data_IF_979126014936
#
_entry.id   IF_979126014936
#
_cell.length_a   1.000
_cell.length_b   1.000
_cell.length_c   1.000
_cell.angle_alpha   90.00
_cell.angle_beta   90.00
_cell.angle_gamma   90.00
#
_symmetry.space_group_name_H-M   'P 1'
#
loop_
_entity.id
_entity.type
_entity.pdbx_description
1 polymer ?
#
# COMPACT_ATOMS: atom_id res chain seq x y z
N UNK A 1 -12.74 18.84 27.72
CA UNK A 1 -13.96 18.90 26.06
C UNK A 1 -13.20 19.41 25.21
N UNK A 2 -12.86 19.04 24.00
CA UNK A 2 -13.16 19.47 22.54
C UNK A 2 -13.66 21.40 22.62
N UNK A 3 -12.93 21.85 22.47
CA UNK A 3 -13.76 23.31 22.17
C UNK A 3 -14.55 23.39 20.87
N UNK A 4 -15.99 23.81 21.10
CA UNK A 4 -16.55 23.58 19.67
C UNK A 4 -16.09 24.16 18.84
N UNK A 5 -15.42 25.07 18.65
CA UNK A 5 -14.81 25.77 17.67
C UNK A 5 -13.36 25.04 16.90
N UNK A 6 -12.79 23.74 17.69
CA UNK A 6 -12.08 23.16 17.12
C UNK A 6 -12.97 22.07 16.09
N UNK A 7 -14.21 21.28 16.19
CA UNK A 7 -14.91 20.78 15.83
C UNK A 7 -15.55 21.04 14.82
N UNK A 8 -15.73 22.92 14.78
CA UNK A 8 -16.10 23.27 13.33
C UNK A 8 -15.28 23.24 12.15
N UNK A 9 -13.82 23.55 13.03
CA UNK A 9 -12.67 23.60 12.07
C UNK A 9 -11.97 22.33 11.35
N UNK A 10 -12.45 21.23 11.85
CA UNK A 10 -12.29 19.51 11.64
C UNK A 10 -13.72 19.50 10.52
N UNK A 11 -14.63 20.11 10.87
CA UNK A 11 -15.83 19.86 9.89
C UNK A 11 -15.77 20.65 8.82
N UNK A 12 -14.98 21.96 8.66
CA UNK A 12 -15.10 22.90 7.68
C UNK A 12 -14.06 21.99 6.37
N UNK A 13 -12.50 21.95 7.43
CA UNK A 13 -11.60 20.78 6.48
C UNK A 13 -12.38 19.86 5.70
N UNK A 14 -13.06 18.55 6.37
CA UNK A 14 -13.66 17.53 5.75
C UNK A 14 -14.90 17.96 4.61
N UNK A 15 -15.51 19.20 4.88
CA UNK A 15 -16.24 19.40 4.06
C UNK A 15 -15.73 20.16 2.56
N UNK A 16 -14.44 20.97 2.52
CA UNK A 16 -13.74 21.08 1.68
C UNK A 16 -13.12 20.55 1.02
N UNK A 17 -12.64 19.46 1.95
CA UNK A 17 -12.07 17.94 0.94
C UNK A 17 -12.93 17.29 -0.13
N UNK A 18 -13.90 17.19 0.67
CA UNK A 18 -15.88 16.47 0.29
C UNK A 18 -15.92 17.00 -1.23
N UNK A 19 -15.66 18.43 -1.28
CA UNK A 19 -16.26 19.07 -2.64
C UNK A 19 -15.57 18.51 -3.60
N UNK A 20 -13.97 18.14 -3.16
CA UNK A 20 -13.10 18.18 -4.20
C UNK A 20 -12.62 16.84 -4.92
N UNK A 21 -13.44 15.98 -3.97
CA UNK A 21 -13.31 14.29 -5.15
C UNK A 21 -14.95 14.17 -4.59
N UNK A 22 -15.15 13.21 -5.80
CA UNK A 22 -15.82 11.60 -6.02
C UNK A 22 -15.78 10.93 -5.08
N UNK A 23 -16.63 10.14 -4.43
CA UNK A 23 -16.81 8.92 -3.28
C UNK A 23 -17.57 7.93 -3.98
N UNK A 24 -17.18 6.87 -4.63
CA UNK A 24 -18.02 5.98 -5.28
C UNK A 24 -17.89 4.61 -4.39
N UNK A 25 -18.84 3.99 -4.17
CA UNK A 25 -18.79 2.27 -3.30
C UNK A 25 -19.06 1.23 -3.94
N UNK A 26 -18.59 0.22 -4.21
CA UNK A 26 -18.92 -1.03 -4.93
C UNK A 26 -18.94 -1.95 -3.78
N UNK A 27 -19.83 -2.83 -3.77
CA UNK A 27 -20.08 -4.32 -3.11
C UNK A 27 -19.27 -4.83 -3.43
N UNK A 28 -17.78 -5.79 -2.96
CA UNK A 28 -17.79 -7.00 -3.08
C UNK A 28 -18.46 -8.36 -2.65
N UNK A 29 -18.96 -9.12 -3.85
CA UNK A 29 -19.84 -9.95 -3.25
C UNK A 29 -19.77 -11.41 -2.07
N UNK A 30 -18.80 -11.58 -1.98
CA UNK A 30 -17.81 -12.70 -1.04
C UNK A 30 -16.63 -12.40 -1.38
N UNK A 31 -16.02 -12.47 0.13
CA UNK A 31 -14.55 -12.44 0.65
C UNK A 31 -14.01 -13.27 -0.37
N UNK A 32 -13.33 -12.71 -1.07
CA UNK A 32 -12.81 -14.20 -2.71
C UNK A 32 -11.79 -13.63 -2.23
N UNK A 33 -10.77 -12.34 -1.82
CA UNK A 33 -9.58 -11.95 -2.03
C UNK A 33 -9.05 -10.48 -2.77
N UNK A 34 -8.23 -9.78 -2.62
CA UNK A 34 -7.87 -8.51 -2.74
C UNK A 34 -7.99 -8.46 -4.34
N UNK A 35 -7.93 -9.48 -5.18
CA UNK A 35 -7.73 -9.76 -6.71
C UNK A 35 -9.33 -9.67 -6.98
N UNK A 36 -10.32 -9.94 -6.47
CA UNK A 36 -11.50 -9.57 -6.71
C UNK A 36 -12.03 -8.61 -6.06
N UNK A 37 -11.91 -8.09 -5.31
CA UNK A 37 -12.32 -6.79 -4.78
C UNK A 37 -11.76 -6.00 -5.92
N UNK A 38 -10.58 -5.82 -6.37
CA UNK A 38 -10.02 -4.76 -7.06
C UNK A 38 -10.76 -4.76 -8.68
N UNK A 39 -10.94 -6.02 -8.97
CA UNK A 39 -11.70 -6.76 -10.59
C UNK A 39 -13.36 -6.18 -10.11
N UNK A 40 -13.77 -6.01 -9.09
CA UNK A 40 -15.33 -5.74 -8.83
C UNK A 40 -15.00 -3.96 -9.68
N UNK A 41 -14.19 -3.25 -8.82
CA UNK A 41 -14.25 -2.22 -9.37
C UNK A 41 -14.06 -1.72 -10.68
N UNK A 42 -13.56 -2.69 -11.69
CA UNK A 42 -13.38 -2.72 -12.96
C UNK A 42 -14.12 -1.46 -13.73
N UNK A 43 -15.55 -1.63 -13.02
CA UNK A 43 -17.17 -1.03 -13.38
C UNK A 43 -16.58 0.26 -13.70
N UNK A 44 -15.79 0.87 -12.58
CA UNK A 44 -15.91 2.53 -12.14
C UNK A 44 -14.56 3.19 -13.15
N UNK A 45 -13.79 1.71 -13.16
CA UNK A 45 -12.47 2.28 -13.86
C UNK A 45 -12.41 2.43 -15.17
N UNK A 46 -13.27 2.10 -16.00
CA UNK A 46 -13.87 2.01 -17.10
C UNK A 46 -12.65 2.25 -17.84
N UNK A 47 -11.55 1.09 -17.92
CA UNK A 47 -10.16 0.49 -18.83
C UNK A 47 -9.18 1.13 -18.94
N UNK A 48 -9.12 2.69 -17.81
CA UNK A 48 -8.16 3.33 -17.39
C UNK A 48 -7.12 2.79 -16.50
N UNK A 49 -5.59 3.09 -16.67
CA UNK A 49 -5.05 2.96 -15.45
C UNK A 49 -5.44 3.19 -13.91
N UNK A 50 -5.34 2.76 -12.94
CA UNK A 50 -5.48 3.41 -11.85
C UNK A 50 -4.95 2.98 -10.68
N UNK A 51 -5.04 3.96 -9.48
CA UNK A 51 -3.96 3.60 -8.39
C UNK A 51 -4.61 2.59 -7.34
N UNK A 52 -4.31 1.47 -6.58
CA UNK A 52 -5.05 0.60 -5.49
C UNK A 52 -3.81 0.88 -4.19
N UNK A 53 -4.87 1.55 -3.36
CA UNK A 53 -4.65 1.64 -2.09
C UNK A 53 -4.97 0.67 -0.72
N UNK A 54 -4.33 -0.48 -0.37
CA UNK A 54 -4.70 -1.10 0.74
C UNK A 54 -4.65 -0.35 2.25
N UNK A 55 -5.70 -0.21 2.92
CA UNK A 55 -5.81 0.80 4.01
C UNK A 55 -5.02 0.24 4.69
N UNK A 56 -4.48 -0.97 5.32
CA UNK A 56 -3.65 -1.24 6.18
C UNK A 56 -2.09 -0.49 6.40
N UNK A 57 -1.83 -0.29 4.94
CA UNK A 57 -0.56 -0.31 4.57
C UNK A 57 -0.85 1.80 5.09
N UNK A 58 0.25 2.27 6.30
CA UNK A 58 0.09 3.98 6.32
C UNK A 58 1.30 3.85 6.01
N UNK A 59 1.73 4.82 4.86
CA UNK A 59 3.17 5.52 4.22
C UNK A 59 2.74 6.98 5.04
N UNK A 60 4.08 7.36 5.55
CA UNK A 60 4.14 8.95 5.86
C UNK A 60 5.24 9.09 4.91
N UNK A 61 5.07 10.57 4.64
CA UNK A 61 6.54 11.33 3.30
C UNK A 61 6.30 12.08 3.98
N UNK A 62 6.98 13.19 3.81
CA UNK A 62 7.21 14.45 3.72
C UNK A 62 6.42 15.43 2.97
N UNK A 63 7.25 15.39 2.10
CA UNK A 63 7.10 16.49 0.76
C UNK A 63 6.83 15.40 -0.52
N UNK A 64 6.95 14.50 -0.80
CA UNK A 64 6.54 13.40 -2.03
C UNK A 64 5.66 12.41 -1.62
N UNK A 65 4.53 12.64 -1.78
CA UNK A 65 3.85 11.14 -1.25
C UNK A 65 3.89 9.75 -1.93
N UNK A 66 3.89 8.88 -1.74
CA UNK A 66 4.00 7.59 -2.81
C UNK A 66 3.88 7.37 -3.50
N UNK A 67 2.23 7.99 -3.45
CA UNK A 67 0.96 7.75 -4.89
C UNK A 67 1.45 8.66 -5.84
N UNK A 68 1.90 9.88 -5.74
CA UNK A 68 2.43 10.87 -6.69
C UNK A 68 3.68 9.93 -7.23
N UNK A 69 5.07 9.45 -6.16
CA UNK A 69 6.24 8.79 -7.02
C UNK A 69 6.01 7.85 -7.70
N UNK A 70 4.84 7.07 -7.62
CA UNK A 70 3.96 6.15 -8.33
C UNK A 70 3.54 6.10 -9.51
N UNK A 71 2.39 7.21 -9.61
CA UNK A 71 2.21 7.90 -10.68
C UNK A 71 2.96 8.62 -11.77
N UNK A 72 4.33 9.58 -11.11
CA UNK A 72 4.96 10.33 -12.23
C UNK A 72 5.82 8.70 -12.52
N UNK A 73 6.15 7.45 -12.07
CA UNK A 73 6.59 6.54 -12.88
C UNK A 73 5.95 5.71 -13.90
N UNK A 74 4.71 5.88 -13.42
CA UNK A 74 3.65 5.41 -14.73
C UNK A 74 3.80 6.03 -16.04
N UNK A 75 3.43 7.20 -15.60
CA UNK A 75 3.64 8.56 -16.47
C UNK A 75 4.48 8.49 -17.37
N UNK A 76 6.02 7.98 -16.71
CA UNK A 76 7.23 8.20 -17.43
C UNK A 76 7.41 6.70 -18.18
N UNK A 77 6.52 5.73 -18.05
CA UNK A 77 6.55 4.52 -18.64
C UNK A 77 6.24 3.66 -19.56
N UNK A 78 4.82 4.09 -18.70
CA UNK A 78 3.11 3.26 -19.19
C UNK A 78 3.21 1.62 -18.48
N UNK A 79 4.10 1.54 -17.30
CA UNK A 79 3.98 0.18 -16.97
C UNK A 79 3.20 0.35 -15.88
N UNK A 80 2.80 -1.16 -15.51
CA UNK A 80 2.47 -1.43 -13.57
C UNK A 80 3.57 -1.16 -13.05
N UNK A 81 3.06 -0.10 -11.97
CA UNK A 81 4.28 -0.05 -11.17
C UNK A 81 3.64 -0.12 -9.66
N UNK A 82 5.14 -1.56 -9.03
CA UNK A 82 4.54 -1.68 -7.27
C UNK A 82 5.28 -0.92 -6.36
N UNK A 83 4.76 -0.39 -5.23
CA UNK A 83 5.37 0.44 -4.15
C UNK A 83 6.47 -1.07 -3.83
N UNK A 84 7.60 -0.45 -3.65
CA UNK A 84 8.36 -1.84 -2.40
C UNK A 84 9.32 -1.00 -1.92
N UNK A 85 10.10 -1.94 -0.80
CA UNK A 85 10.57 -1.70 -0.03
C UNK A 85 11.88 -3.02 0.52
N UNK A 86 12.98 -3.58 1.00
CA UNK A 86 13.34 -4.71 1.53
C UNK A 86 12.80 -4.59 2.74
N UNK A 87 12.73 -6.43 3.21
CA UNK A 87 12.18 -6.58 4.64
C UNK A 87 13.04 -7.49 4.64
N UNK A 88 12.80 -7.62 6.24
CA UNK A 88 13.73 -8.89 6.57
C UNK A 88 13.35 -9.97 6.20
N UNK A 89 14.08 -11.28 6.05
CA UNK A 89 13.81 -12.85 5.18
C UNK A 89 13.04 -13.20 6.38
N UNK A 90 12.85 -13.23 7.66
CA UNK A 90 11.66 -13.35 8.25
C UNK A 90 10.20 -12.97 8.27
N UNK A 91 9.81 -11.65 7.16
CA UNK A 91 8.57 -11.02 7.27
C UNK A 91 8.21 -11.20 5.75
N UNK A 92 9.02 -11.92 4.77
CA UNK A 92 8.84 -12.23 3.27
C UNK A 92 7.73 -13.06 2.68
N UNK A 93 7.30 -13.97 3.80
CA UNK A 93 6.10 -15.16 3.86
C UNK A 93 4.93 -13.69 4.10
N UNK A 94 5.12 -12.58 4.30
CA UNK A 94 3.68 -11.83 5.05
C UNK A 94 3.38 -11.21 3.24
N UNK A 95 4.04 -10.53 2.32
CA UNK A 95 3.82 -10.15 1.08
C UNK A 95 4.18 -11.07 -0.21
N UNK A 96 4.05 -9.88 -1.58
CA UNK A 96 4.17 -10.20 -2.70
C UNK A 96 5.95 -9.90 -2.91
N UNK A 97 6.67 -11.07 -2.84
CA UNK A 97 8.19 -10.40 -3.02
C UNK A 97 8.60 -10.75 -4.95
N UNK A 98 9.42 -9.85 -4.85
CA UNK A 98 9.70 -9.52 -6.60
C UNK A 98 10.93 -9.53 -6.92
N UNK A 99 10.88 -10.54 -7.97
CA UNK A 99 12.40 -10.47 -8.50
C UNK A 99 12.56 -9.30 -9.57
N UNK A 100 13.99 -8.86 -9.92
CA UNK A 100 14.02 -7.98 -11.32
C UNK A 100 15.54 -7.91 -11.41
N UNK A 101 15.59 -7.47 -12.66
CA UNK A 101 16.54 -7.79 -13.40
C UNK A 101 17.58 -6.10 -13.56
N UNK A 102 17.40 -5.44 -12.44
CA UNK A 102 18.68 -4.68 -12.74
C UNK A 102 17.87 -3.02 -11.85
N UNK A 103 18.57 -2.37 -12.10
CA UNK A 103 17.85 -0.78 -11.05
C UNK A 103 18.26 0.24 -12.08
N UNK A 104 17.64 1.34 -12.08
CA UNK A 104 17.99 2.69 -12.95
C UNK A 104 16.68 3.63 -11.90
N UNK A 105 17.67 4.59 -11.39
CA UNK A 105 17.26 5.67 -10.37
C UNK A 105 15.97 4.70 -9.35
N UNK A 106 16.63 4.05 -8.70
CA UNK A 106 15.76 3.24 -7.97
C UNK A 106 14.17 2.98 -9.02
N UNK A 107 14.00 2.79 -9.94
CA UNK A 107 13.09 2.08 -10.54
C UNK A 107 13.69 0.34 -11.45
N UNK A 108 13.29 -0.06 -11.02
CA UNK A 108 13.42 -1.67 -11.31
C UNK A 108 12.47 -2.16 -12.15
N UNK A 109 13.37 -2.73 -13.28
CA UNK A 109 12.68 -4.09 -14.02
C UNK A 109 11.83 -5.22 -13.17
N UNK A 110 10.71 -5.54 -13.19
CA UNK A 110 9.93 -6.86 -12.54
C UNK A 110 10.29 -8.29 -13.23
N UNK A 111 10.66 -8.89 -13.15
CA UNK A 111 11.03 -9.97 -14.32
C UNK A 111 10.04 -11.33 -13.34
N UNK A 112 9.74 -11.55 -11.68
CA UNK A 112 8.88 -12.29 -11.27
C UNK A 112 7.91 -11.39 -10.09
N UNK A 113 7.45 -11.95 -9.82
CA UNK A 113 6.73 -11.90 -8.37
C UNK A 113 5.61 -12.85 -7.68
N UNK A 114 6.12 -13.15 -6.81
CA UNK A 114 5.14 -14.30 -5.68
C UNK A 114 4.76 -13.91 -4.24
N UNK A 115 3.10 -14.25 -4.63
CA UNK A 115 2.50 -13.97 -3.16
C UNK A 115 3.09 -14.69 -2.23
N UNK A 116 3.02 -14.32 -0.83
CA UNK A 116 3.48 -14.98 0.19
C UNK A 116 3.98 -16.38 0.03
N UNK A 117 5.74 -15.78 -0.35
CA UNK A 117 6.48 -17.56 -0.67
C UNK A 117 7.15 -17.84 0.62
N UNK A 118 7.41 -19.51 1.03
CA UNK A 118 8.28 -19.56 1.96
C UNK A 118 9.63 -18.53 1.89
N UNK A 119 10.39 -18.57 3.04
CA UNK A 119 11.53 -17.87 3.21
C UNK A 119 12.65 -18.41 2.44
N UNK A 120 13.09 -19.68 1.79
CA UNK A 120 13.35 -20.18 0.88
C UNK A 120 13.17 -20.33 -0.54
N UNK A 121 11.54 -19.98 -0.57
CA UNK A 121 11.46 -19.77 -2.13
C UNK A 121 11.43 -18.43 -2.33
N UNK A 122 11.12 -17.32 -1.46
CA UNK A 122 11.70 -16.20 -1.82
C UNK A 122 12.46 -15.41 -2.50
N UNK A 123 11.89 -15.10 -4.09
CA UNK A 123 12.71 -14.57 -5.35
C UNK A 123 14.14 -13.57 -4.82
N UNK A 124 14.03 -12.86 -3.57
CA UNK A 124 14.64 -11.71 -3.07
C UNK A 124 13.95 -11.59 -1.48
N UNK A 125 14.39 -10.42 -1.13
CA UNK A 125 13.96 -9.27 -0.20
C UNK A 125 13.28 -8.47 -0.13
N UNK A 126 12.93 -8.50 -1.62
CA UNK A 126 11.68 -6.53 -2.09
C UNK A 126 10.78 -7.08 -2.05
N UNK A 127 9.41 -6.50 -1.30
CA UNK A 127 8.42 -6.61 -0.93
C UNK A 127 7.74 -5.72 -1.67
N UNK A 128 6.15 -6.49 -2.12
CA UNK A 128 5.82 -5.07 -2.66
C UNK A 128 4.69 -4.74 -1.53
N UNK A 129 4.42 -3.27 -1.22
CA UNK A 129 3.78 -2.32 -0.19
C UNK A 129 2.50 -1.85 -0.59
N UNK A 130 1.29 -2.05 -0.15
CA UNK A 130 0.05 -1.89 -0.53
C UNK A 130 -0.50 -0.45 -1.22
N UNK A 131 0.53 0.33 -2.64
CA UNK A 131 0.50 1.07 -3.26
C UNK A 131 0.68 0.59 -4.57
N UNK A 132 -0.07 0.51 -5.67
CA UNK A 132 0.15 -0.19 -6.58
C UNK A 132 -0.51 1.14 -8.04
N UNK A 133 0.20 1.07 -9.08
CA UNK A 133 -0.46 2.07 -9.96
C UNK A 133 -0.54 0.81 -10.93
N UNK A 134 -1.68 0.21 -11.23
CA UNK A 134 -2.29 -1.05 -12.34
C UNK A 134 -2.53 -0.93 -13.83
N UNK A 135 -2.42 -1.44 -14.69
CA UNK A 135 -2.81 -0.83 -15.80
C UNK A 135 -4.09 -1.98 -16.30
N UNK A 136 -4.67 -1.34 -17.71
CA UNK A 136 -5.96 -2.37 -17.68
C UNK A 136 -5.94 -3.80 -18.18
N UNK A 137 -4.69 -4.51 -18.57
CA UNK A 137 -3.96 -5.91 -18.68
C UNK A 137 -3.83 -6.23 -17.24
N UNK A 138 -3.96 -5.58 -16.01
CA UNK A 138 -4.37 -6.53 -14.68
C UNK A 138 -5.35 -6.43 -14.78
N UNK A 139 -6.37 -5.98 -15.02
CA UNK A 139 -7.90 -6.29 -14.97
C UNK A 139 -8.35 -7.36 -15.88
N UNK A 140 -7.83 -7.52 -17.07
CA UNK A 140 -8.24 -8.81 -17.81
C UNK A 140 -7.42 -10.24 -17.76
N UNK A 141 -6.57 -10.05 -16.65
CA UNK A 141 -5.62 -11.22 -15.79
C UNK A 141 -6.79 -11.42 -14.68
N UNK A 142 -7.54 -10.41 -14.00
CA UNK A 142 -8.45 -10.59 -12.96
C UNK A 142 -9.27 -11.42 -13.43
N UNK A 143 -9.26 -10.83 -14.70
CA UNK A 143 -11.06 -11.48 -14.95
C UNK A 143 -11.41 -13.05 -15.34
N UNK A 144 -10.14 -13.97 -14.82
CA UNK A 144 -9.61 -15.49 -15.11
C UNK A 144 -10.36 -15.47 -13.39
N UNK A 145 -10.67 -15.41 -12.39
CA UNK A 145 -11.02 -15.63 -11.31
C UNK A 145 -10.29 -16.48 -11.00
N UNK A 146 -9.12 -16.82 -11.04
CA UNK A 146 -8.45 -18.12 -10.60
C UNK A 146 -7.70 -17.79 -9.32
N UNK A 147 -8.21 -18.46 -8.07
CA UNK A 147 -7.83 -18.76 -6.92
C UNK A 147 -6.34 -19.06 -7.03
N UNK A 148 -5.35 -18.27 -5.98
CA UNK A 148 -3.78 -18.81 -6.08
C UNK A 148 -3.70 -18.81 -4.10
N UNK A 149 -2.87 -18.33 -3.70
CA UNK A 149 -2.50 -18.29 -2.56
C UNK A 149 -3.81 -17.92 -1.32
N UNK A 150 -3.98 -19.18 -0.21
CA UNK A 150 -5.07 -19.12 0.31
C UNK A 150 -6.56 -19.46 -0.45
N UNK A 151 -6.03 -19.70 -1.41
CA UNK A 151 -7.89 -19.93 -1.70
C UNK A 151 -8.66 -18.91 -2.27
N UNK A 152 -7.77 -17.67 -2.14
CA UNK A 152 -8.18 -16.01 -2.84
C UNK A 152 -7.36 -15.92 -4.32
N UNK A 153 -8.62 -15.01 -5.06
CA UNK A 153 -8.16 -14.52 -6.17
C UNK A 153 -6.76 -13.01 -5.59
N UNK A 154 -5.54 -13.66 -6.16
CA UNK A 154 -4.43 -12.73 -5.30
C UNK A 154 -4.65 -11.33 -6.81
N UNK A 155 -4.07 -10.05 -6.31
CA UNK A 155 -3.67 -9.05 -7.16
C UNK A 155 -2.43 -9.54 -7.83
N UNK A 156 -1.51 -10.29 -7.04
CA UNK A 156 0.06 -10.62 -7.18
C UNK A 156 0.43 -11.34 -8.78
N UNK A 157 -1.17 -12.36 -8.43
CA UNK A 157 -1.22 -13.57 -9.49
C UNK A 157 -0.94 -12.92 -11.05
N UNK A 158 -2.38 -11.64 -10.90
CA UNK A 158 -2.60 -11.16 -11.88
C UNK A 158 -1.62 -10.33 -12.60
N UNK A 159 -0.80 -9.72 -11.82
CA UNK A 159 0.59 -8.84 -12.36
C UNK A 159 1.21 -9.88 -12.62
N UNK A 160 1.55 -10.96 -12.14
CA UNK A 160 2.60 -11.85 -12.62
C UNK A 160 2.66 -12.11 -13.77
N UNK A 161 1.06 -12.60 -14.37
CA UNK A 161 0.91 -13.05 -15.56
C UNK A 161 0.76 -12.08 -16.99
N UNK A 162 0.81 -10.56 -16.32
CA UNK A 162 1.15 -9.48 -17.34
C UNK A 162 2.76 -9.13 -17.74
N UNK A 163 3.38 -10.09 -16.96
CA UNK A 163 4.74 -10.20 -17.01
C UNK A 163 5.61 -10.68 -18.30
N UNK A 164 6.24 -9.60 -19.36
CA UNK A 164 6.92 -10.40 -20.59
C UNK A 164 5.60 -10.09 -21.41
N UNK A 165 4.81 -9.70 -21.38
CA UNK A 165 3.58 -8.70 -22.65
C UNK A 165 4.32 -7.57 -21.77
N UNK A 166 3.38 -7.70 -21.09
CA UNK A 166 3.25 -5.88 -20.85
C UNK A 166 4.71 -5.58 -19.40
N UNK A 167 5.22 -4.55 -19.48
CA UNK A 167 5.87 -3.70 -18.35
C UNK A 167 5.63 -3.65 -16.66
N UNK A 168 6.21 -4.14 -16.55
CA UNK A 168 6.62 -4.10 -15.15
C UNK A 168 7.34 -3.37 -14.34
N UNK A 169 7.10 -2.45 -13.23
CA UNK A 169 8.12 -1.75 -12.51
C UNK A 169 8.00 -1.92 -11.01
N UNK A 170 9.19 -1.69 -10.29
CA UNK A 170 8.83 -1.96 -9.13
C UNK A 170 9.93 -0.55 -8.61
N UNK A 171 9.54 0.42 -7.98
CA UNK A 171 9.66 1.89 -7.36
C UNK A 171 10.01 1.57 -5.88
N UNK A 172 10.98 1.47 -5.71
CA UNK A 172 11.83 1.69 -4.20
C UNK A 172 11.62 3.23 -3.27
N UNK A 173 10.34 3.11 -3.49
CA UNK A 173 9.84 4.29 -2.88
C UNK A 173 10.68 5.30 -1.15
N UNK A 174 10.39 6.76 -1.45
CA UNK A 174 10.98 7.25 -0.29
C UNK A 174 9.75 7.62 0.89
N UNK A 175 9.91 6.74 2.47
CA UNK A 175 8.62 7.35 3.43
C UNK A 175 8.50 6.02 3.99
N UNK A 176 7.95 6.28 5.88
CA UNK A 176 8.36 6.01 6.38
C UNK A 176 6.72 5.21 6.22
N UNK A 177 7.24 3.23 6.48
CA UNK A 177 5.93 2.70 6.13
C UNK A 177 5.89 2.08 7.47
N UNK A 178 3.88 1.98 8.04
CA UNK A 178 3.79 1.48 9.41
C UNK A 178 2.58 0.28 8.55
N UNK A 179 2.98 -0.90 8.65
CA UNK A 179 1.97 -2.00 8.67
C UNK A 179 0.76 -1.97 9.86
N UNK A 180 -0.50 -1.25 9.39
CA UNK A 180 -1.37 -1.56 10.52
C UNK A 180 -2.45 -2.58 10.75
N UNK A 181 -2.27 -3.25 10.04
CA UNK A 181 -2.49 -4.97 10.01
C UNK A 181 -2.11 -5.29 11.06
N UNK A 182 -1.18 -5.23 11.60
CA UNK A 182 -0.47 -5.87 13.20
C UNK A 182 -0.82 -4.37 14.22
N UNK A 183 -1.04 -5.40 15.73
CA UNK A 183 -1.40 -4.90 16.47
C UNK A 183 -0.45 -3.58 17.26
N UNK A 184 1.55 -4.70 16.66
CA UNK A 184 2.45 -3.68 17.34
C UNK A 184 2.23 -2.45 15.90
N UNK A 185 2.09 -2.39 15.10
CA UNK A 185 2.37 -1.66 13.64
C UNK A 185 1.57 -0.55 13.72
N UNK A 186 -0.01 -0.96 14.01
CA UNK A 186 -0.73 0.07 14.25
C UNK A 186 -0.41 1.08 15.92
N UNK A 187 -0.35 0.21 16.63
CA UNK A 187 0.40 1.18 18.57
C UNK A 187 1.63 1.73 17.40
N UNK A 188 2.38 1.28 16.73
CA UNK A 188 3.56 2.21 16.27
C UNK A 188 3.69 3.70 15.41
N UNK A 189 2.32 3.22 13.91
CA UNK A 189 1.59 4.27 13.68
C UNK A 189 1.54 5.25 14.24
N UNK A 190 0.35 5.05 15.62
CA UNK A 190 -0.25 5.99 15.92
C UNK A 190 0.72 6.64 17.07
N UNK A 191 1.49 6.63 17.63
CA UNK A 191 3.14 6.58 18.31
C UNK A 191 3.53 7.88 17.88
N UNK A 192 4.18 7.46 16.68
CA UNK A 192 4.50 8.36 15.76
C UNK A 192 4.37 9.78 15.20
N UNK A 193 2.60 9.45 14.79
CA UNK A 193 2.16 10.95 14.37
C UNK A 193 1.75 11.43 15.46
N UNK A 194 1.57 10.88 16.75
CA UNK A 194 1.20 11.41 17.76
C UNK A 194 2.45 12.60 18.48
N UNK A 195 3.66 11.83 18.25
CA UNK A 195 5.13 12.51 18.45
C UNK A 195 5.57 13.39 17.06
N UNK A 196 4.39 13.40 15.82
CA UNK A 196 4.97 14.53 15.25
C UNK A 196 4.46 15.53 15.31
N UNK A 197 3.15 15.63 16.50
CA UNK A 197 2.34 17.24 17.07
C UNK A 197 3.18 17.56 18.30
N UNK A 198 3.08 18.46 18.22
CA UNK A 198 4.39 19.45 19.31
C UNK A 198 3.28 19.19 20.83
N UNK A 199 2.38 19.25 20.27
CA UNK A 199 1.08 19.63 21.93
C UNK A 199 1.24 17.72 22.24
N UNK A 200 0.68 16.72 21.41
CA UNK A 200 0.08 15.24 21.83
C UNK A 200 2.11 15.03 22.17
N UNK A 201 3.07 15.38 21.35
CA UNK A 201 4.42 14.77 22.06
C UNK A 201 4.62 15.21 23.61
N UNK A 202 4.15 16.96 23.61
CA UNK A 202 4.68 17.16 25.23
C UNK A 202 3.89 16.48 26.13
N UNK A 203 2.85 15.82 26.47
CA UNK A 203 2.01 14.86 26.84
C UNK A 203 2.23 13.70 26.92
N UNK A 204 2.65 13.03 25.57
CA UNK A 204 2.79 11.55 25.20
C UNK A 204 4.21 11.16 25.83
N UNK A 205 5.43 11.71 25.84
CA UNK A 205 6.43 11.29 26.23
C UNK A 205 6.69 11.51 27.59
N UNK A 206 6.30 12.08 28.30
CA UNK A 206 6.50 12.23 29.74
C UNK A 206 6.15 10.90 30.35
N UNK A 207 4.59 10.58 29.83
CA UNK A 207 3.67 9.08 30.24
C UNK A 207 4.18 7.74 29.48
N UNK A 208 4.98 7.87 28.63
CA UNK A 208 6.25 6.89 27.73
C UNK A 208 7.07 6.55 28.64
N UNK A 209 8.01 7.48 29.16
CA UNK A 209 9.47 7.64 30.46
C UNK A 209 8.85 6.74 31.49
N UNK A 210 7.30 7.24 31.60
CA UNK A 210 7.26 6.45 33.18
C UNK A 210 6.65 5.37 32.72
N UNK A 211 6.09 4.94 32.12
CA UNK A 211 5.46 3.54 31.57
C UNK A 211 6.50 2.62 31.45
N UNK A 212 7.93 3.04 30.51
CA UNK A 212 9.43 2.36 30.65
C UNK A 212 10.01 2.47 31.91
N UNK A 213 9.92 3.05 32.64
CA UNK A 213 10.52 2.75 34.04
C UNK A 213 10.06 1.84 35.39
N UNK A 214 8.48 2.61 34.87
CA UNK A 214 7.54 1.40 36.06
C UNK A 214 7.66 -0.51 35.36
N UNK A 215 8.61 -0.55 34.95
CA UNK A 215 8.33 -2.24 34.50
C UNK A 215 9.46 -3.14 35.65
N UNK A 216 8.35 -3.61 36.37
CA UNK A 216 8.38 -4.47 37.32
C UNK A 216 8.04 -6.02 35.99
#
# INVERSE_FOLDING_TARGET
ERDRGDLLQILAEVDRLSEQVDITYIQQKAPRGLGDAVWTARRLVEGEPCAVLLADDVILCENNPVLKQLIDAHAKTGATVLAVRRVPRSQVSRYGIIATNGSHDGLHEVTDVVEKPSAEDAPSDLAALGRYVITPAVFDELSRGTPGAGKEIQLVDAIKRTIGRHHVVALEFEGDYYDTGTVPGYLRANLMLAMKRDELRGELEPLLRELLQNRD
#
